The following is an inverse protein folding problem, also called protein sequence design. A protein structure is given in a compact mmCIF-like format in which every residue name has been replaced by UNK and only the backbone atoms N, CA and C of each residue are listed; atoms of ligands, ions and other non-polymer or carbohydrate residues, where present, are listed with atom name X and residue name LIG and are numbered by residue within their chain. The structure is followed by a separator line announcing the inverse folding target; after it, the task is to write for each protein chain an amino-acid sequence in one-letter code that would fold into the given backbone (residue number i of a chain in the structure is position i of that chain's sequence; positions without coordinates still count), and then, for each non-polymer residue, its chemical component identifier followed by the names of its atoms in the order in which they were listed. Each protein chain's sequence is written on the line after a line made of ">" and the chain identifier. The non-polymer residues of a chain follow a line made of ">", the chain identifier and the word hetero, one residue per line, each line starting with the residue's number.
data_IF_856963423939
#
_entry.id   IF_856963423939
#
_cell.length_a   1.000
_cell.length_b   1.000
_cell.length_c   1.000
_cell.angle_alpha   90.00
_cell.angle_beta   90.00
_cell.angle_gamma   90.00
#
_symmetry.space_group_name_H-M   'P 1'
#
loop_
_entity.id
_entity.type
_entity.pdbx_description
1 polymer ?
#
# COMPACT_ATOMS: atom_id res chain seq x y z
N UNK A 1 9.10 7.14 11.04
CA UNK A 1 8.35 8.95 11.04
C UNK A 1 9.03 9.51 12.17
N UNK A 2 8.52 8.70 13.47
CA UNK A 2 9.96 9.83 14.59
C UNK A 2 10.72 9.98 14.64
N UNK A 3 11.96 9.19 13.98
CA UNK A 3 13.38 9.96 13.29
C UNK A 3 13.44 11.01 12.69
N UNK A 4 12.79 11.53 11.85
CA UNK A 4 12.41 12.16 11.02
C UNK A 4 11.30 13.76 11.65
N UNK A 5 11.31 13.76 12.76
CA UNK A 5 10.72 14.64 13.58
C UNK A 5 11.44 15.92 14.20
N UNK A 6 11.67 17.08 14.18
CA UNK A 6 12.10 17.77 14.64
C UNK A 6 11.60 17.56 16.33
N UNK A 7 13.31 18.12 16.90
CA UNK A 7 14.54 18.22 17.05
C UNK A 7 15.61 17.12 16.37
N UNK A 8 14.65 15.46 16.85
CA UNK A 8 16.05 14.77 16.31
C UNK A 8 16.43 15.05 14.60
N UNK A 9 15.68 14.74 13.70
CA UNK A 9 16.15 15.23 12.55
C UNK A 9 17.44 16.02 12.51
N UNK A 10 17.34 17.13 12.77
CA UNK A 10 18.80 17.90 12.62
C UNK A 10 19.80 17.41 13.40
N UNK A 11 19.77 16.98 14.90
CA UNK A 11 20.56 16.21 15.04
C UNK A 11 21.46 15.35 14.57
N UNK A 12 20.77 14.38 13.81
CA UNK A 12 21.25 13.62 13.00
C UNK A 12 21.70 14.11 11.56
N UNK A 13 21.47 15.66 10.89
CA UNK A 13 22.11 16.13 9.89
C UNK A 13 23.00 16.98 10.20
N UNK A 14 23.19 17.58 11.44
CA UNK A 14 24.34 17.80 12.23
C UNK A 14 25.06 16.61 12.45
N UNK A 15 25.32 15.98 12.71
CA UNK A 15 26.32 14.62 13.58
C UNK A 15 26.65 14.27 11.99
N UNK A 16 25.73 13.72 11.11
CA UNK A 16 26.37 13.51 9.46
C UNK A 16 27.53 14.58 8.61
N UNK A 17 27.06 15.91 9.02
CA UNK A 17 28.15 16.71 8.55
C UNK A 17 29.67 16.97 9.62
N UNK A 18 28.92 16.75 10.57
CA UNK A 18 30.15 16.68 11.88
C UNK A 18 31.26 15.86 11.03
N UNK A 19 31.10 14.49 11.16
CA UNK A 19 31.89 13.29 10.93
C UNK A 19 32.33 12.73 9.09
N UNK A 20 31.36 14.12 8.30
CA UNK A 20 31.59 13.63 6.89
C UNK A 20 32.94 13.24 6.03
N UNK A 21 33.93 14.16 6.48
CA UNK A 21 35.52 14.40 6.11
C UNK A 21 36.46 13.25 6.92
N UNK A 22 35.79 13.06 8.34
CA UNK A 22 36.35 11.41 8.90
C UNK A 22 35.62 10.17 8.14
N UNK A 23 34.66 10.15 8.08
CA UNK A 23 33.98 8.91 7.81
C UNK A 23 33.28 9.30 6.63
N UNK A 24 34.29 9.74 5.35
CA UNK A 24 33.42 9.88 3.97
C UNK A 24 32.75 8.70 3.27
N UNK A 25 33.98 7.55 3.09
CA UNK A 25 33.43 6.11 3.01
C UNK A 25 31.95 5.65 3.63
N UNK A 26 31.38 6.10 4.80
CA UNK A 26 30.23 5.81 5.27
C UNK A 26 29.08 6.90 4.33
N UNK A 27 29.50 7.81 4.57
CA UNK A 27 28.42 9.26 4.50
C UNK A 27 28.38 9.46 2.68
N UNK A 28 29.27 9.49 2.30
CA UNK A 28 29.26 9.79 0.48
C UNK A 28 28.50 8.35 -0.09
N UNK A 29 28.57 6.77 -0.16
CA UNK A 29 27.38 6.46 -0.40
C UNK A 29 25.85 6.45 0.08
N UNK A 30 26.11 6.54 1.02
CA UNK A 30 24.26 7.01 1.49
C UNK A 30 24.09 8.61 0.98
N UNK A 31 24.64 9.22 0.63
CA UNK A 31 24.54 10.90 0.27
C UNK A 31 24.12 10.53 -1.50
N UNK A 32 25.07 10.12 -2.24
CA UNK A 32 25.10 9.43 -3.40
C UNK A 32 23.43 8.55 -3.73
N UNK A 33 23.39 7.23 -3.09
CA UNK A 33 22.31 6.71 -2.76
C UNK A 33 20.85 7.55 -3.07
N UNK A 34 20.89 8.47 -2.10
CA UNK A 34 20.25 9.56 -1.41
C UNK A 34 19.54 10.16 -3.15
N UNK A 35 20.37 11.07 -3.10
CA UNK A 35 20.45 12.20 -4.18
C UNK A 35 20.07 11.43 -5.53
N UNK A 36 20.76 10.13 -5.61
CA UNK A 36 20.44 9.08 -6.80
C UNK A 36 18.51 8.91 -7.41
N UNK A 37 18.20 8.32 -5.81
CA UNK A 37 16.87 8.20 -5.54
C UNK A 37 16.34 8.90 -5.44
N UNK A 38 16.22 10.49 -5.02
CA UNK A 38 15.55 11.46 -5.25
C UNK A 38 15.75 12.13 -6.43
N UNK A 39 16.06 11.94 -7.46
CA UNK A 39 16.28 12.05 -8.94
C UNK A 39 14.85 11.67 -9.60
N UNK A 40 14.84 10.33 -9.43
CA UNK A 40 13.93 9.32 -9.77
C UNK A 40 12.29 9.99 -9.91
N UNK A 41 11.60 10.11 -11.09
CA UNK A 41 10.04 10.60 -10.96
C UNK A 41 9.27 9.64 -10.31
N UNK A 42 9.44 8.34 -10.02
CA UNK A 42 8.55 7.48 -9.29
C UNK A 42 8.91 6.99 -8.20
N UNK A 43 8.71 8.02 -7.17
CA UNK A 43 9.38 8.28 -5.72
C UNK A 43 8.50 7.49 -4.85
N UNK A 44 9.29 6.36 -4.78
CA UNK A 44 8.43 5.11 -3.28
C UNK A 44 9.31 5.34 -2.21
N UNK A 45 8.58 5.95 -0.80
CA UNK A 45 9.33 5.84 0.07
C UNK A 45 9.89 4.89 0.67
N UNK A 46 9.89 3.52 0.06
CA UNK A 46 9.97 2.34 0.46
C UNK A 46 11.90 2.07 -0.44
N UNK A 47 12.24 2.65 -1.49
CA UNK A 47 13.44 2.70 -1.76
C UNK A 47 14.83 3.68 -1.20
N UNK A 48 13.98 4.66 -0.21
CA UNK A 48 14.88 5.17 0.56
C UNK A 48 15.10 4.49 1.87
N UNK A 49 13.84 3.28 2.52
CA UNK A 49 14.38 2.75 3.40
C UNK A 49 15.66 1.86 4.04
N UNK A 50 16.18 1.58 2.76
CA UNK A 50 17.55 0.91 2.83
C UNK A 50 18.91 1.96 3.35
N UNK A 51 18.57 3.33 3.50
CA UNK A 51 19.48 4.41 3.46
C UNK A 51 19.09 4.50 4.92
N UNK A 52 18.34 4.40 6.08
CA UNK A 52 17.95 4.72 7.23
C UNK A 52 19.06 4.26 8.13
N UNK A 53 18.82 2.72 8.04
CA UNK A 53 20.43 2.42 9.27
C UNK A 53 21.75 3.66 9.15
N UNK A 54 22.24 3.72 7.73
CA UNK A 54 23.54 4.13 7.43
C UNK A 54 23.36 5.91 8.21
N UNK A 55 21.58 6.48 8.16
CA UNK A 55 22.15 8.09 8.64
C UNK A 55 21.88 7.75 10.09
N UNK A 56 21.02 6.38 10.76
CA UNK A 56 21.40 6.54 12.03
C UNK A 56 22.85 6.41 12.49
N UNK A 57 23.37 5.18 12.23
CA UNK A 57 24.83 4.95 12.48
C UNK A 57 25.57 6.39 12.39
N UNK A 58 25.41 6.33 11.43
CA UNK A 58 26.49 8.42 10.83
C UNK A 58 26.25 9.24 11.74
N UNK A 59 24.74 9.48 11.74
CA UNK A 59 24.27 10.41 12.18
C UNK A 59 24.60 10.70 14.13
N UNK A 60 24.31 9.27 14.82
CA UNK A 60 24.72 8.83 16.00
C UNK A 60 26.42 9.36 16.38
N UNK A 61 26.88 8.39 16.00
CA UNK A 61 28.72 8.86 15.51
C UNK A 61 28.88 10.07 15.56
N UNK A 62 28.64 11.22 14.86
CA UNK A 62 29.00 12.23 14.35
C UNK A 62 27.81 13.11 15.47
N UNK A 63 26.93 12.83 15.95
CA UNK A 63 26.51 13.15 16.97
C UNK A 63 27.27 13.73 18.59
N UNK A 64 27.75 12.11 18.63
CA UNK A 64 28.76 12.18 20.09
C UNK A 64 30.11 12.59 19.63
N UNK A 65 30.40 13.24 18.39
CA UNK A 65 31.45 13.94 18.00
C UNK A 65 31.38 15.53 18.21
N UNK A 66 30.07 15.94 17.71
CA UNK A 66 29.69 16.98 17.63
C UNK A 66 29.09 17.56 19.76
N UNK A 67 28.86 17.08 19.67
CA UNK A 67 28.52 17.26 21.49
C UNK A 67 29.46 17.38 22.39
N UNK A 68 30.89 16.39 22.35
CA UNK A 68 31.92 16.58 22.87
C UNK A 68 32.74 17.57 22.76
N UNK A 69 32.76 18.64 21.65
CA UNK A 69 33.07 19.76 20.90
C UNK A 69 32.31 20.89 21.42
N UNK A 70 30.84 20.45 21.72
CA UNK A 70 30.35 21.77 21.71
C UNK A 70 29.87 22.03 23.24
N UNK A 71 30.24 23.72 24.04
CA UNK A 71 30.14 23.82 24.89
C UNK A 71 28.82 23.66 25.60
N UNK A 72 28.11 24.20 24.73
CA UNK A 72 26.62 24.47 25.02
C UNK A 72 25.95 23.35 25.30
N UNK A 73 26.27 21.72 25.16
CA UNK A 73 25.97 20.74 24.90
C UNK A 73 26.97 20.09 26.51
N UNK A 74 27.70 20.36 26.31
CA UNK A 74 28.51 20.16 27.51
C UNK A 74 28.15 20.48 28.97
N UNK A 75 27.53 21.58 28.73
CA UNK A 75 26.83 22.55 30.22
C UNK A 75 25.41 21.90 30.52
N UNK A 76 25.11 21.27 29.47
CA UNK A 76 23.65 20.64 29.56
C UNK A 76 23.35 19.17 29.79
N UNK A 77 24.25 18.47 30.21
CA UNK A 77 23.89 17.01 30.01
C UNK A 77 22.43 16.81 30.49
N UNK A 78 21.74 17.39 31.46
CA UNK A 78 20.53 16.58 32.31
C UNK A 78 19.51 17.04 30.93
N UNK A 79 19.61 18.25 30.24
CA UNK A 79 18.93 18.41 28.64
C UNK A 79 19.31 17.15 27.71
N UNK A 80 20.06 17.11 27.28
CA UNK A 80 20.20 15.84 26.20
C UNK A 80 19.84 14.83 26.91
N UNK A 81 19.73 14.21 28.19
CA UNK A 81 19.39 13.09 28.75
C UNK A 81 17.52 13.19 28.39
N UNK A 82 17.46 14.26 29.06
CA UNK A 82 15.36 14.32 29.50
C UNK A 82 15.32 14.15 27.60
N UNK A 83 16.37 14.72 26.63
CA UNK A 83 15.98 14.96 25.44
C UNK A 83 15.64 12.96 24.77
N UNK A 84 16.99 12.27 24.97
CA UNK A 84 16.99 10.81 24.55
C UNK A 84 15.86 10.42 24.91
N UNK A 85 15.79 10.46 26.84
CA UNK A 85 14.08 9.81 27.09
C UNK A 85 13.22 9.96 26.24
N UNK A 86 13.05 11.20 26.37
CA UNK A 86 11.88 11.77 25.68
C UNK A 86 11.55 11.16 23.98
N UNK A 87 12.90 10.88 22.86
CA UNK A 87 12.97 10.51 21.66
C UNK A 87 12.64 9.18 21.65
N UNK A 88 13.33 8.09 22.79
CA UNK A 88 13.09 6.89 23.10
C UNK A 88 11.80 6.32 23.05
N UNK A 89 11.34 7.17 24.42
CA UNK A 89 9.79 6.80 24.61
C UNK A 89 9.03 7.38 23.21
N UNK A 90 8.91 8.43 22.64
CA UNK A 90 8.13 8.36 21.66
C UNK A 90 8.67 8.02 20.56
N UNK A 91 9.31 6.98 20.48
CA UNK A 91 9.53 5.88 19.26
C UNK A 91 8.98 4.71 19.69
N UNK A 92 8.75 4.39 20.83
CA UNK A 92 8.32 3.05 21.70
C UNK A 92 6.87 3.10 21.44
N UNK A 93 6.13 4.21 21.39
CA UNK A 93 4.96 4.63 21.41
C UNK A 93 4.55 4.37 19.92
N UNK A 94 5.17 5.00 18.97
CA UNK A 94 4.67 5.32 17.62
C UNK A 94 5.21 4.22 16.86
N UNK A 95 6.33 3.22 17.09
CA UNK A 95 6.44 2.11 16.62
C UNK A 95 5.48 0.73 17.15
N UNK A 96 5.22 1.21 18.53
CA UNK A 96 3.89 0.05 19.36
C UNK A 96 2.67 0.60 17.97
N UNK A 97 2.33 1.41 17.93
CA UNK A 97 1.44 2.24 17.41
C UNK A 97 1.74 1.42 15.78
N UNK A 98 2.69 1.89 14.89
CA UNK A 98 2.43 1.25 13.43
C UNK A 98 2.75 -0.31 13.20
N UNK A 99 3.21 -0.80 14.30
CA UNK A 99 3.43 -2.40 14.15
C UNK A 99 2.00 -3.00 14.17
N UNK A 100 1.03 -2.20 14.98
CA UNK A 100 -0.53 -2.74 15.17
C UNK A 100 -1.48 -1.99 13.56
N UNK A 101 -0.75 -1.10 13.04
CA UNK A 101 -1.62 -0.40 11.67
C UNK A 101 -1.36 -1.83 10.45
N UNK A 102 -2.13 -2.26 10.06
CA UNK A 102 -2.57 -2.99 8.75
C UNK A 102 -2.79 -1.95 7.91
N UNK A 103 -2.25 -1.43 7.18
CA UNK A 103 -2.48 -0.04 6.09
C UNK A 103 -3.61 -1.10 5.03
N UNK A 104 -4.16 -0.63 4.52
CA UNK A 104 -5.41 -1.52 3.29
C UNK A 104 -5.64 -2.70 3.45
N UNK A 105 -6.00 -2.92 4.96
CA UNK A 105 -6.62 -4.12 5.07
C UNK A 105 -7.96 -4.66 4.55
N UNK A 106 -8.75 -3.69 3.87
CA UNK A 106 -9.78 -4.68 2.93
C UNK A 106 -9.11 -5.09 1.75
N UNK A 107 -8.27 -4.60 0.88
CA UNK A 107 -7.80 -5.48 0.18
C UNK A 107 -7.09 -6.59 0.43
N UNK A 108 -6.54 -6.96 1.37
CA UNK A 108 -5.83 -7.96 2.07
C UNK A 108 -6.51 -8.89 2.22
N UNK A 109 -7.65 -8.59 3.34
CA UNK A 109 -8.94 -9.32 3.68
C UNK A 109 -9.79 -9.87 2.37
N UNK A 110 -9.81 -9.09 1.16
CA UNK A 110 -10.73 -9.40 0.33
C UNK A 110 -9.84 -10.30 -0.43
N UNK A 111 -8.64 -10.91 -0.91
CA UNK A 111 -7.65 -11.29 -1.50
C UNK A 111 -7.57 -12.80 -0.98
N UNK A 112 -7.45 -12.85 0.67
CA UNK A 112 -7.33 -13.82 1.68
C UNK A 112 -8.88 -14.78 1.56
N UNK A 113 -10.25 -13.53 1.24
CA UNK A 113 -11.58 -14.24 1.37
C UNK A 113 -11.54 -15.14 0.34
N UNK A 114 -11.12 -14.56 -0.97
CA UNK A 114 -11.01 -15.32 -2.49
C UNK A 114 -10.08 -16.59 -2.28
N UNK A 115 -9.02 -16.54 -1.93
CA UNK A 115 -8.54 -17.82 -1.33
C UNK A 115 -9.04 -18.54 -0.49
N UNK A 116 -9.90 -18.58 0.49
CA UNK A 116 -10.89 -19.19 1.47
C UNK A 116 -12.28 -19.89 0.73
N UNK A 117 -11.86 -19.66 -0.29
CA UNK A 117 -13.16 -20.08 -1.10
C UNK A 117 -12.65 -21.66 -1.72
N UNK A 118 -11.26 -21.54 -2.44
CA UNK A 118 -10.93 -22.80 -2.27
C UNK A 118 -11.19 -23.16 -3.73
N UNK A 119 -11.73 -22.56 -4.86
CA UNK A 119 -11.93 -22.55 -6.47
C UNK A 119 -11.82 -21.39 -7.00
N UNK A 120 -10.89 -20.83 -6.46
CA UNK A 120 -10.25 -19.16 -7.60
C UNK A 120 -9.76 -19.56 -8.43
N UNK A 121 -10.38 -19.61 -9.74
CA UNK A 121 -9.59 -19.12 -11.18
C UNK A 121 -9.23 -18.32 -11.80
N UNK A 122 -9.76 -16.89 -11.45
CA UNK A 122 -9.52 -15.69 -12.27
C UNK A 122 -10.44 -14.79 -11.32
N UNK A 123 -10.03 -13.71 -11.43
CA UNK A 123 -10.89 -13.15 -10.51
C UNK A 123 -10.90 -10.91 -11.60
N UNK A 124 -11.87 -10.66 -12.03
CA UNK A 124 -12.51 -9.09 -12.06
C UNK A 124 -12.18 -8.23 -11.28
N UNK A 125 -11.24 -7.31 -11.07
CA UNK A 125 -11.67 -5.92 -9.75
C UNK A 125 -12.40 -4.92 -10.98
N UNK A 126 -13.06 -4.45 -10.10
CA UNK A 126 -14.18 -3.19 -10.71
C UNK A 126 -13.64 -2.22 -9.91
N UNK A 127 -13.22 -0.92 -10.26
CA UNK A 127 -12.54 0.37 -9.63
C UNK A 127 -14.05 1.43 -9.98
N UNK A 128 -14.60 1.59 -8.68
CA UNK A 128 -15.63 2.67 -8.58
C UNK A 128 -15.29 4.09 -8.45
N UNK A 129 -13.81 4.37 -7.55
CA UNK A 129 -13.31 5.37 -7.20
C UNK A 129 -11.31 5.18 -8.06
N UNK A 130 -10.98 5.12 -7.34
CA UNK A 130 -9.45 5.20 -7.85
C UNK A 130 -8.73 3.66 -7.97
N UNK A 131 -7.75 3.33 -9.33
CA UNK A 131 -7.30 2.26 -9.49
C UNK A 131 -6.66 1.53 -8.19
N UNK A 132 -7.38 0.11 -7.78
CA UNK A 132 -6.32 -0.31 -6.61
C UNK A 132 -5.87 -1.37 -6.75
N UNK A 133 -4.43 -1.80 -6.62
CA UNK A 133 -3.75 -2.84 -7.40
C UNK A 133 -4.20 -3.30 -6.16
N UNK A 134 -5.06 -4.90 -5.98
CA UNK A 134 -4.75 -6.02 -4.80
C UNK A 134 -3.75 -6.41 -4.52
N UNK A 135 -3.34 -7.26 -3.79
CA UNK A 135 -1.85 -8.02 -3.00
C UNK A 135 -2.18 -9.52 -4.04
N UNK A 136 -1.32 -9.57 -4.84
CA UNK A 136 -2.27 -10.97 -5.51
C UNK A 136 -1.30 -11.98 -5.05
N UNK A 137 -0.56 -12.06 -3.66
CA UNK A 137 -0.34 -13.28 -3.09
C UNK A 137 -0.99 -13.29 -2.08
N UNK A 138 -2.17 -12.80 -1.18
CA UNK A 138 -2.80 -13.36 -0.31
C UNK A 138 -4.51 -14.16 -1.35
N UNK A 139 -3.87 -13.85 -2.50
CA UNK A 139 -5.08 -14.87 -3.62
C UNK A 139 -4.67 -16.22 -3.81
N UNK A 140 -3.15 -16.65 -3.51
CA UNK A 140 -3.19 -17.47 -3.88
C UNK A 140 -2.67 -17.93 -5.40
N UNK A 141 -2.87 -17.07 -6.22
CA UNK A 141 -3.17 -16.96 -7.94
C UNK A 141 -1.97 -16.06 -8.51
N UNK A 142 -1.00 -16.35 -9.05
CA UNK A 142 -0.40 -15.41 -9.46
C UNK A 142 -1.00 -15.22 -11.22
N UNK A 143 -2.19 -15.66 -11.75
CA UNK A 143 -2.24 -15.45 -12.94
C UNK A 143 -2.86 -13.80 -12.95
N UNK A 144 -2.81 -13.46 -14.04
CA UNK A 144 -3.18 -11.86 -14.72
C UNK A 144 -4.88 -11.57 -14.51
N UNK A 145 -4.93 -11.19 -13.31
CA UNK A 145 -6.32 -10.88 -12.98
C UNK A 145 -6.81 -9.93 -14.25
N UNK A 146 -8.14 -9.53 -14.08
CA UNK A 146 -8.96 -8.73 -15.05
C UNK A 146 -9.45 -7.41 -14.10
N UNK A 147 -8.66 -5.96 -15.24
CA UNK A 147 -9.32 -5.04 -14.31
C UNK A 147 -10.38 -4.46 -15.18
N UNK A 148 -11.34 -3.69 -14.72
CA UNK A 148 -12.18 -2.29 -15.41
C UNK A 148 -12.38 -1.05 -14.44
N UNK A 149 -13.12 -0.39 -14.86
CA UNK A 149 -13.51 1.13 -14.55
C UNK A 149 -15.16 1.26 -14.39
N UNK A 150 -16.05 1.98 -13.79
CA UNK A 150 -16.79 2.60 -14.14
C UNK A 150 -17.17 3.25 -15.36
N UNK A 151 -16.37 3.31 -16.27
CA UNK A 151 -16.12 3.74 -17.59
C UNK A 151 -16.20 2.54 -18.84
N UNK A 152 -15.61 1.63 -17.99
CA UNK A 152 -15.76 0.32 -19.40
C UNK A 152 -16.95 -0.05 -19.54
N UNK A 153 -17.09 -0.38 -21.23
CA UNK A 153 -18.48 -1.19 -21.47
C UNK A 153 -17.94 -2.74 -21.18
N UNK A 154 -19.12 -2.73 -19.64
CA UNK A 154 -19.46 -4.59 -19.14
C UNK A 154 -19.45 -5.36 -20.18
N UNK A 155 -20.15 -5.39 -21.57
CA UNK A 155 -20.57 -6.12 -22.68
C UNK A 155 -19.59 -6.35 -23.27
N UNK A 156 -19.09 -5.51 -23.23
CA UNK A 156 -17.90 -5.66 -24.46
C UNK A 156 -16.63 -6.35 -23.76
N UNK A 157 -16.89 -6.13 -22.87
CA UNK A 157 -15.23 -6.43 -21.72
C UNK A 157 -15.77 -7.97 -21.25
N UNK A 158 -17.20 -8.39 -21.30
CA UNK A 158 -17.25 -10.06 -20.81
C UNK A 158 -17.04 -10.68 -22.54
N UNK A 159 -17.51 -10.33 -23.33
CA UNK A 159 -17.17 -10.43 -24.99
C UNK A 159 -15.98 -11.05 -24.72
N UNK A 160 -14.98 -9.75 -24.84
CA UNK A 160 -13.22 -9.95 -24.68
C UNK A 160 -12.89 -11.40 -23.66
N UNK A 161 -13.40 -10.96 -22.34
CA UNK A 161 -12.89 -11.96 -21.45
C UNK A 161 -12.99 -13.50 -21.89
N UNK A 162 -14.91 -13.61 -22.37
CA UNK A 162 -14.94 -14.82 -23.11
C UNK A 162 -13.86 -15.68 -24.48
N UNK A 163 -13.75 -14.50 -25.11
CA UNK A 163 -12.82 -14.98 -26.09
C UNK A 163 -10.92 -14.83 -26.01
N UNK A 164 -10.77 -14.77 -24.70
CA UNK A 164 -9.48 -14.70 -24.60
C UNK A 164 -8.88 -15.65 -24.53
N UNK A 165 -7.48 -16.22 -25.64
CA UNK A 165 -7.10 -17.22 -25.84
C UNK A 165 -5.77 -17.34 -24.46
N UNK A 166 -5.52 -16.33 -23.43
CA UNK A 166 -4.20 -16.30 -22.95
C UNK A 166 -5.08 -16.21 -21.56
N UNK A 167 -6.08 -15.69 -21.13
CA UNK A 167 -6.50 -15.61 -19.63
C UNK A 167 -7.93 -16.76 -19.56
N UNK A 168 -7.96 -17.27 -18.24
CA UNK A 168 -8.80 -17.27 -17.61
C UNK A 168 -10.18 -16.66 -17.37
N UNK A 169 -11.62 -16.73 -17.93
CA UNK A 169 -12.30 -16.12 -17.76
C UNK A 169 -12.47 -16.27 -16.37
N UNK A 170 -12.98 -15.52 -15.04
CA UNK A 170 -13.32 -15.17 -14.16
C UNK A 170 -14.43 -15.58 -13.55
N UNK A 171 -14.07 -16.93 -11.84
CA UNK A 171 -15.35 -17.15 -11.38
C UNK A 171 -15.82 -16.11 -10.07
N UNK A 172 -14.88 -14.73 -10.03
CA UNK A 172 -15.19 -13.74 -8.90
C UNK A 172 -15.02 -12.13 -9.77
N UNK A 173 -16.00 -11.54 -8.80
CA UNK A 173 -15.98 -10.00 -9.66
C UNK A 173 -15.75 -9.27 -7.64
N UNK A 174 -14.76 -8.24 -7.92
CA UNK A 174 -14.69 -7.65 -6.71
C UNK A 174 -14.70 -6.53 -7.19
N UNK A 175 -15.67 -5.52 -6.53
CA UNK A 175 -15.98 -4.44 -6.35
C UNK A 175 -15.09 -3.67 -5.28
N UNK A 176 -14.48 -2.60 -5.44
CA UNK A 176 -13.27 -1.55 -4.90
C UNK A 176 -13.28 -0.36 -4.82
N UNK A 177 -14.01 0.24 -3.76
CA UNK A 177 -14.20 1.96 -3.95
C UNK A 177 -14.38 2.37 -2.80
N UNK A 178 -14.89 3.24 -2.75
CA UNK A 178 -15.33 4.01 -1.08
C UNK A 178 -17.00 4.79 -1.50
N UNK A 179 -17.06 5.57 -2.88
CA UNK A 179 -17.85 5.97 -3.34
C UNK A 179 -19.03 4.86 -4.69
N UNK A 180 -20.24 5.44 -5.36
CA UNK A 180 -20.32 4.71 -6.58
C UNK A 180 -20.62 3.24 -6.44
N UNK A 181 -20.06 2.68 -5.01
CA UNK A 181 -20.68 0.97 -5.23
C UNK A 181 -21.57 0.43 -5.58
N UNK A 182 -22.51 0.96 -5.27
CA UNK A 182 -24.15 -0.12 -5.20
C UNK A 182 -24.44 0.48 -7.06
N UNK A 183 -24.02 1.54 -7.64
CA UNK A 183 -24.32 2.06 -8.72
C UNK A 183 -23.26 0.73 -9.67
N UNK A 184 -22.03 0.69 -9.28
CA UNK A 184 -21.26 -0.27 -9.94
C UNK A 184 -21.80 -1.83 -10.07
N UNK A 185 -22.06 -2.31 -8.69
CA UNK A 185 -22.90 -3.56 -8.59
C UNK A 185 -24.19 -3.60 -9.45
N UNK A 186 -24.95 -2.34 -9.67
CA UNK A 186 -25.99 -2.70 -10.63
C UNK A 186 -25.91 -2.57 -11.85
N UNK A 187 -24.56 -2.07 -12.58
CA UNK A 187 -24.26 -1.96 -13.87
C UNK A 187 -24.07 -3.68 -13.86
N UNK A 188 -22.95 -4.28 -13.25
CA UNK A 188 -22.57 -5.21 -13.64
C UNK A 188 -23.73 -6.19 -12.58
N UNK A 189 -24.74 -6.14 -12.22
CA UNK A 189 -25.93 -7.43 -11.94
C UNK A 189 -26.54 -7.42 -13.75
N UNK A 190 -26.77 -6.41 -14.00
CA UNK A 190 -28.00 -6.14 -15.24
C UNK A 190 -26.85 -6.90 -16.60
N UNK A 191 -25.77 -6.73 -16.52
CA UNK A 191 -24.73 -7.75 -17.28
C UNK A 191 -24.36 -9.58 -16.93
N UNK A 192 -23.96 -9.32 -15.68
CA UNK A 192 -23.76 -10.72 -15.55
C UNK A 192 -24.87 -11.67 -14.46
N UNK A 193 -25.54 -12.57 -15.34
CA UNK A 193 -26.99 -13.17 -14.43
C UNK A 193 -26.66 -13.94 -13.35
N UNK A 194 -25.63 -14.86 -13.72
CA UNK A 194 -25.13 -15.57 -12.74
C UNK A 194 -24.69 -14.52 -11.54
N UNK A 195 -24.37 -13.39 -10.89
CA UNK A 195 -23.75 -12.73 -10.00
C UNK A 195 -24.20 -13.09 -8.83
N UNK A 196 -23.75 -13.92 -7.71
CA UNK A 196 -24.22 -13.39 -6.52
C UNK A 196 -23.32 -12.78 -5.62
N UNK A 197 -24.04 -12.66 -4.30
CA UNK A 197 -22.87 -11.78 -3.05
C UNK A 197 -22.50 -12.95 -2.38
N UNK A 198 -21.29 -12.82 -2.11
CA UNK A 198 -20.64 -13.38 -0.89
C UNK A 198 -20.47 -12.71 0.49
N UNK A 199 -19.35 -11.42 0.35
CA UNK A 199 -19.14 -10.74 1.12
C UNK A 199 -18.80 -9.23 1.07
N UNK A 200 -19.34 -8.75 1.83
CA UNK A 200 -18.05 -7.18 1.89
C UNK A 200 -17.42 -7.06 3.01
N UNK A 201 -16.19 -6.52 2.22
CA UNK A 201 -14.70 -6.42 3.21
C UNK A 201 -15.09 -4.75 3.42
N UNK A 202 -15.01 -4.35 4.80
CA UNK A 202 -15.22 -3.14 5.24
C UNK A 202 -13.80 -2.90 6.07
N UNK A 203 -13.13 -1.41 5.43
CA UNK A 203 -12.20 -0.68 5.81
C UNK A 203 -11.28 -0.90 7.39
N UNK A 204 -10.16 -1.32 7.89
CA UNK A 204 -9.53 -1.13 9.34
C UNK A 204 -10.22 0.02 10.05
N UNK A 205 -10.08 -0.06 11.09
CA UNK A 205 -10.42 1.18 11.94
C UNK A 205 -9.00 2.08 11.77
N UNK A 206 -7.95 1.54 11.59
CA UNK A 206 -6.81 2.38 10.80
C UNK A 206 -6.51 3.43 9.99
N UNK A 207 -7.45 2.32 8.91
CA UNK A 207 -7.73 2.73 7.43
C UNK A 207 -8.60 4.40 7.77
N UNK A 208 -9.90 4.02 8.46
CA UNK A 208 -10.67 5.07 8.86
C UNK A 208 -9.91 6.04 9.16
N UNK A 209 -8.86 6.09 10.46
CA UNK A 209 -8.33 6.74 10.97
C UNK A 209 -7.00 7.26 10.09
N UNK A 210 -6.78 7.12 9.25
CA UNK A 210 -5.88 7.70 8.18
C UNK A 210 -6.31 7.99 6.99
N UNK A 211 -7.68 7.88 6.72
CA UNK A 211 -8.72 8.63 5.82
C UNK A 211 -8.98 9.97 6.42
N UNK A 212 -9.33 9.78 7.81
CA UNK A 212 -9.80 11.09 8.33
C UNK A 212 -8.42 11.94 8.33
N UNK A 213 -7.31 11.46 8.69
CA UNK A 213 -6.29 12.19 8.56
C UNK A 213 -5.46 13.25 7.57
N UNK A 214 -6.03 12.23 6.56
CA UNK A 214 -5.16 12.25 5.35
C UNK A 214 -6.31 11.92 3.94
N UNK A 215 -7.22 12.29 3.46
CA UNK A 215 -8.62 11.79 2.53
C UNK A 215 -7.90 11.59 1.21
N UNK A 216 -6.95 11.75 1.00
CA UNK A 216 -6.14 11.01 -0.29
C UNK A 216 -6.53 9.87 -0.29
N UNK A 217 -5.92 9.11 1.22
CA UNK A 217 -5.70 7.62 1.73
C UNK A 217 -7.79 7.17 1.45
N UNK A 218 -8.08 6.94 0.65
CA UNK A 218 -9.57 6.50 0.89
C UNK A 218 -9.37 5.19 1.80
N UNK A 219 -10.94 5.23 2.49
CA UNK A 219 -11.03 3.96 3.31
C UNK A 219 -11.86 3.08 2.05
N UNK A 220 -11.15 2.05 1.43
CA UNK A 220 -11.88 1.26 0.43
C UNK A 220 -12.63 0.09 1.05
N UNK A 221 -14.05 0.01 0.70
CA UNK A 221 -14.74 -1.27 0.98
C UNK A 221 -14.33 -2.36 -0.64
N UNK A 222 -14.84 -3.20 -0.07
CA UNK A 222 -14.65 -4.51 -0.96
C UNK A 222 -15.73 -5.08 -0.90
N UNK A 223 -16.48 -5.53 -2.03
CA UNK A 223 -17.58 -6.39 -2.60
C UNK A 223 -17.05 -7.59 -3.67
N UNK A 224 -17.33 -8.35 -2.65
CA UNK A 224 -17.13 -9.57 -3.18
C UNK A 224 -18.11 -10.86 -3.88
N UNK A 225 -18.76 -11.03 -5.76
CA UNK A 225 -19.68 -11.84 -6.03
C UNK A 225 -18.98 -12.75 -6.67
N UNK A 226 -19.95 -14.00 -6.53
CA UNK A 226 -19.08 -14.82 -7.36
C UNK A 226 -20.07 -15.16 -8.91
N UNK A 227 -19.05 -15.57 -9.88
CA UNK A 227 -20.31 -15.53 -11.18
C UNK A 227 -19.89 -17.40 -11.62
N UNK A 228 -20.91 -17.64 -12.38
CA UNK A 228 -21.16 -19.05 -13.32
C UNK A 228 -19.93 -18.43 -14.87
N UNK A 229 -18.16 -19.11 -14.73
CA UNK A 229 -17.88 -18.82 -16.11
C UNK A 229 -18.52 -19.73 -17.13
N UNK A 230 -19.65 -20.55 -16.95
CA UNK A 230 -20.12 -21.37 -18.12
C UNK A 230 -21.65 -20.54 -18.65
N UNK A 231 -22.40 -20.65 -17.32
CA UNK A 231 -23.48 -19.48 -17.67
C UNK A 231 -23.16 -18.23 -18.74
N UNK A 232 -22.37 -17.50 -17.87
CA UNK A 232 -21.59 -16.23 -18.61
C UNK A 232 -21.60 -16.37 -19.92
N UNK A 233 -20.56 -17.10 -20.60
CA UNK A 233 -19.97 -18.03 -21.87
C UNK A 233 -20.87 -18.26 -22.69
N UNK A 234 -22.12 -19.54 -22.55
CA UNK A 234 -22.86 -19.95 -23.05
C UNK A 234 -23.92 -19.38 -23.70
N UNK A 235 -24.17 -18.71 -23.57
CA UNK A 235 -25.55 -17.94 -23.67
C UNK A 235 -25.43 -17.14 -25.24
N UNK A 236 -24.65 -17.48 -26.02
CA UNK A 236 -24.37 -17.16 -26.91
C UNK A 236 -24.36 -17.79 -28.37
N UNK A 237 -24.09 -19.39 -28.32
CA UNK A 237 -24.15 -19.95 -29.39
C UNK A 237 -25.72 -20.20 -29.42
N UNK A 238 -26.75 -20.01 -28.98
CA UNK A 238 -28.19 -19.89 -28.95
C UNK A 238 -28.58 -18.67 -30.15
N UNK A 239 -28.05 -17.45 -30.46
CA UNK A 239 -28.80 -16.69 -30.65
C UNK A 239 -27.91 -16.49 -32.53
N UNK A 240 -27.09 -17.24 -32.83
CA UNK A 240 -26.72 -17.82 -34.02
C UNK A 240 -26.96 -19.14 -34.81
N UNK A 241 -27.92 -19.33 -34.13
CA UNK A 241 -28.26 -20.53 -35.49
C UNK A 241 -29.18 -20.28 -36.34
N UNK A 242 -28.96 -20.23 -37.46
CA UNK A 242 -29.01 -19.41 -38.53
C UNK A 242 -30.89 -20.51 -39.00
#
# INVERSE_FOLDING_TARGET
>A
LGLLLPPFSFAWSVGMGAIARKHAMLVLPSLVFFIFHSYFPNKQERFILPMVPFVIVAGSIGWMAFRERSTFWQRRRRLEHRLAILFIALNIVVGGVLCGVRPKKSRIDAMTALYDQGNLSNFLIVHTDKPAMPPQFYSGSWEKYWTSDLSTDEANQRQVMCNSPTRVFPNYIVFSGSQHLGEGVERYKSTYSSMEYIRQVAPGKWDRLLSWLNPINSAERMLIYSIDPEEECIERTSVYSP
#
